data_IF_591550000611
#
_entry.id   IF_591550000611
#
_cell.length_a   1.000
_cell.length_b   1.000
_cell.length_c   1.000
_cell.angle_alpha   90.00
_cell.angle_beta   90.00
_cell.angle_gamma   90.00
#
_symmetry.space_group_name_H-M   'P 1'
#
loop_
_entity.id
_entity.type
_entity.pdbx_description
1 polymer ?
#
# COMPACT_ATOMS: atom_id res chain seq x y z
N UNK A 1 -4.01 -11.63 9.08
CA UNK A 1 -4.89 -10.49 8.63
C UNK A 1 -4.50 -9.25 9.63
N UNK A 2 -4.68 -8.59 10.89
CA UNK A 2 -3.82 -7.37 11.01
C UNK A 2 -2.83 -6.52 10.80
N UNK A 3 -1.77 -7.53 10.98
CA UNK A 3 -0.45 -7.73 10.76
C UNK A 3 -0.04 -6.69 9.82
N UNK A 4 -0.50 -7.57 8.16
CA UNK A 4 0.10 -7.06 7.18
C UNK A 4 -0.41 -5.50 6.97
N UNK A 5 -1.62 -5.58 7.48
CA UNK A 5 -2.31 -3.72 7.14
C UNK A 5 -1.53 -2.92 8.08
N UNK A 6 -1.51 -3.37 9.09
CA UNK A 6 -0.83 -2.38 10.00
C UNK A 6 0.81 -2.06 9.66
N UNK A 7 1.81 -3.39 9.52
CA UNK A 7 2.96 -3.06 8.57
C UNK A 7 2.85 -1.99 7.09
N UNK A 8 1.97 -1.83 6.42
CA UNK A 8 1.57 -1.49 4.96
C UNK A 8 1.38 -0.07 5.54
N UNK A 9 0.53 0.24 6.52
CA UNK A 9 -0.11 1.41 6.83
C UNK A 9 1.27 2.43 7.75
N UNK A 10 1.82 1.28 8.34
CA UNK A 10 3.14 1.95 9.01
C UNK A 10 4.16 2.39 7.96
N UNK A 11 4.41 1.68 6.57
CA UNK A 11 5.24 1.86 6.05
C UNK A 11 5.05 3.04 5.08
N UNK A 12 4.35 2.95 4.89
CA UNK A 12 3.26 4.44 4.09
C UNK A 12 3.39 5.76 5.10
N UNK A 13 3.09 5.62 6.45
CA UNK A 13 3.54 6.68 7.21
C UNK A 13 4.94 7.31 7.50
N UNK A 14 5.49 6.20 7.22
CA UNK A 14 6.71 6.63 7.77
C UNK A 14 7.92 6.95 6.58
N UNK A 15 7.07 6.37 5.11
CA UNK A 15 7.54 7.09 3.36
C UNK A 15 6.97 8.16 3.16
N UNK A 16 5.77 8.59 3.76
CA UNK A 16 4.66 9.33 2.72
C UNK A 16 4.66 10.46 3.98
N UNK A 17 4.37 10.39 5.10
CA UNK A 17 3.93 11.58 5.78
C UNK A 17 4.87 11.61 6.69
N UNK A 18 5.31 13.06 6.98
CA UNK A 18 6.36 13.96 7.64
C UNK A 18 5.85 14.13 9.27
N UNK A 19 7.08 14.18 9.58
CA UNK A 19 6.82 14.29 11.25
C UNK A 19 5.86 15.64 11.41
N UNK A 20 4.68 15.27 11.70
CA UNK A 20 3.48 16.54 11.76
C UNK A 20 2.59 16.90 11.13
N UNK A 21 2.14 16.21 10.37
CA UNK A 21 1.57 15.62 9.07
C UNK A 21 -0.02 15.34 10.09
N UNK A 22 -0.84 16.28 10.06
CA UNK A 22 -2.58 15.44 10.57
C UNK A 22 -3.13 14.95 10.08
N UNK A 23 -2.64 14.95 8.57
CA UNK A 23 -3.89 13.43 8.19
C UNK A 23 -3.78 12.33 8.36
N UNK A 24 -4.77 11.95 8.89
CA UNK A 24 -5.53 10.96 9.36
C UNK A 24 -5.47 9.59 8.34
N UNK A 25 -4.34 8.55 8.06
CA UNK A 25 -3.85 7.85 7.16
C UNK A 25 -4.82 6.66 7.44
N UNK A 26 -5.16 5.82 7.60
CA UNK A 26 -6.08 5.02 7.95
C UNK A 26 -6.20 3.87 6.86
N UNK A 27 -6.69 2.31 6.91
CA UNK A 27 -7.00 1.52 6.06
C UNK A 27 -7.43 1.49 4.73
N UNK A 28 -8.74 2.77 4.90
CA UNK A 28 -9.83 2.83 3.83
C UNK A 28 -9.43 4.57 3.36
N UNK A 29 -8.20 5.39 3.77
CA UNK A 29 -7.97 6.21 3.25
C UNK A 29 -6.92 6.28 1.88
N UNK A 30 -7.71 7.48 1.15
CA UNK A 30 -7.23 7.04 -0.59
C UNK A 30 -5.92 7.25 -0.20
N UNK A 31 -4.69 6.79 -0.04
CA UNK A 31 -3.16 7.33 -0.63
C UNK A 31 -2.98 7.43 -1.95
N UNK A 32 -3.14 7.30 -3.26
CA UNK A 32 -2.67 7.64 -4.22
C UNK A 32 -3.98 8.24 -5.10
N UNK A 33 -5.24 8.34 -4.52
CA UNK A 33 -6.27 9.66 -5.55
C UNK A 33 -6.30 10.63 -4.45
N UNK A 34 -5.83 10.13 -2.91
CA UNK A 34 -5.62 11.56 -1.87
C UNK A 34 -4.57 12.43 -2.04
N UNK A 35 -3.39 11.78 -2.84
CA UNK A 35 -2.05 12.57 -3.17
C UNK A 35 -1.28 12.43 -2.22
N UNK A 36 -1.23 11.13 -1.76
CA UNK A 36 -0.49 10.76 -0.48
C UNK A 36 1.07 10.21 -1.05
N UNK A 37 0.81 9.53 -2.31
CA UNK A 37 1.68 9.01 -3.10
C UNK A 37 1.03 8.94 -4.56
N UNK A 38 2.69 9.50 -5.16
CA UNK A 38 3.09 9.54 -6.14
C UNK A 38 2.92 8.40 -6.99
N UNK A 39 3.17 8.68 -8.18
CA UNK A 39 3.02 7.66 -9.35
C UNK A 39 4.16 6.80 -9.32
N UNK A 40 5.47 7.24 -9.36
CA UNK A 40 6.56 6.83 -8.73
C UNK A 40 6.60 5.73 -7.63
N UNK A 41 6.38 6.50 -6.04
CA UNK A 41 6.01 5.77 -5.01
C UNK A 41 5.06 4.64 -4.61
N UNK A 42 4.02 4.58 -5.92
CA UNK A 42 3.24 3.43 -6.35
C UNK A 42 3.88 2.09 -6.69
N UNK A 43 5.30 2.63 -7.81
CA UNK A 43 6.49 1.23 -7.89
C UNK A 43 7.10 0.84 -6.77
N UNK A 44 7.59 1.51 -5.74
CA UNK A 44 8.09 1.62 -4.84
C UNK A 44 7.22 0.66 -3.96
N UNK A 45 6.63 1.01 -3.88
CA UNK A 45 5.44 0.53 -2.56
C UNK A 45 5.21 -1.47 -3.04
N UNK A 46 4.60 -1.51 -4.71
CA UNK A 46 4.47 -2.92 -5.46
C UNK A 46 5.62 -3.55 -5.52
N UNK A 47 7.03 -3.04 -5.22
CA UNK A 47 8.71 -3.59 -4.92
C UNK A 47 8.54 -4.29 -4.01
N UNK A 48 8.20 -3.13 -2.53
CA UNK A 48 8.37 -3.21 -1.33
C UNK A 48 7.48 -4.39 -1.20
N UNK A 49 6.77 -4.95 -1.11
CA UNK A 49 5.54 -5.68 -1.29
C UNK A 49 6.35 -7.10 -1.87
N UNK A 50 6.19 -7.06 -3.00
CA UNK A 50 6.79 -8.09 -4.16
C UNK A 50 8.14 -8.69 -3.30
N UNK A 51 9.17 -7.79 -2.74
CA UNK A 51 10.14 -8.56 -1.82
C UNK A 51 9.75 -8.73 -0.61
N UNK A 52 9.22 -8.28 0.23
CA UNK A 52 9.06 -8.61 1.65
C UNK A 52 7.87 -9.81 1.94
N UNK A 53 6.70 -9.55 0.87
CA UNK A 53 6.48 -11.12 0.87
C UNK A 53 6.27 -12.96 -0.11
N UNK A 54 7.74 -11.86 -0.72
CA UNK A 54 8.37 -12.89 -2.16
C UNK A 54 6.97 -13.43 -3.42
N UNK A 55 6.09 -12.32 -2.97
CA UNK A 55 5.55 -12.68 -4.60
C UNK A 55 5.74 -11.49 -5.48
N UNK A 56 5.07 -12.10 -6.68
CA UNK A 56 5.16 -11.08 -8.10
C UNK A 56 3.57 -10.81 -8.30
N UNK A 57 3.65 -9.24 -8.46
CA UNK A 57 2.24 -8.77 -8.39
C UNK A 57 2.08 -8.08 -10.06
N UNK A 58 0.90 -8.82 -10.69
CA UNK A 58 1.24 -8.29 -12.18
C UNK A 58 0.39 -7.10 -12.40
N UNK A 59 1.05 -6.56 -13.74
CA UNK A 59 0.90 -5.06 -14.06
C UNK A 59 -0.79 -4.83 -14.08
N UNK A 60 -1.30 -6.31 -14.24
CA UNK A 60 -2.62 -5.94 -14.70
C UNK A 60 -3.50 -5.24 -13.58
N UNK A 61 -2.93 -6.19 -12.72
CA UNK A 61 -3.31 -5.95 -11.35
C UNK A 61 -2.98 -4.50 -10.20
N UNK A 62 -1.75 -4.32 -10.87
CA UNK A 62 -0.75 -3.50 -10.48
C UNK A 62 -1.79 -1.61 -10.81
N UNK A 63 -3.07 -1.92 -10.38
CA UNK A 63 -3.35 -0.33 -10.70
C UNK A 63 -3.68 0.33 -9.61
N UNK A 64 -3.83 2.01 -10.08
CA UNK A 64 -3.91 2.98 -8.76
C UNK A 64 -5.05 2.26 -7.85
N UNK A 65 -6.39 2.18 -8.66
CA UNK A 65 -7.40 1.35 -7.41
C UNK A 65 -6.85 0.32 -6.43
N UNK A 66 -6.43 -0.34 -7.18
CA UNK A 66 -6.14 -1.87 -6.17
C UNK A 66 -4.80 -1.23 -4.99
N UNK A 67 -4.24 -0.59 -5.40
CA UNK A 67 -2.94 0.46 -4.25
C UNK A 67 -3.66 2.06 -3.82
N UNK A 68 -4.97 1.85 -4.50
CA UNK A 68 -5.53 3.31 -3.29
C UNK A 68 -5.87 3.42 -1.59
N UNK A 69 -6.00 2.10 -1.34
CA UNK A 69 -5.72 1.97 0.12
C UNK A 69 -5.38 0.89 0.50
N UNK A 70 -4.78 0.71 1.61
CA UNK A 70 -4.31 -0.06 2.51
C UNK A 70 -4.98 -1.53 2.49
N UNK A 71 -5.97 -1.28 2.60
CA UNK A 71 -7.80 -2.73 2.58
C UNK A 71 -7.16 -3.23 1.19
N UNK A 72 -7.23 -2.43 0.41
CA UNK A 72 -6.90 -2.69 -1.43
C UNK A 72 -5.97 -3.65 -1.35
N UNK A 73 -4.79 -3.15 -0.55
CA UNK A 73 -3.34 -3.85 -1.06
C UNK A 73 -3.45 -5.34 -0.40
N UNK A 74 -4.33 -4.91 1.02
CA UNK A 74 -4.43 -6.38 1.74
C UNK A 74 -5.14 -7.53 1.00
N UNK A 75 -6.16 -7.40 0.18
CA UNK A 75 -7.45 -8.01 -0.77
C UNK A 75 -6.45 -8.45 -1.96
N UNK A 76 -5.78 -7.04 -2.35
CA UNK A 76 -4.78 -8.13 -3.39
C UNK A 76 -3.89 -9.01 -2.88
N UNK A 77 -3.17 -8.83 -2.02
CA UNK A 77 -2.04 -9.48 -1.27
C UNK A 77 -2.88 -10.96 -1.00
N UNK A 78 -4.06 -11.16 -0.77
CA UNK A 78 -4.88 -12.38 -0.12
C UNK A 78 -5.04 -12.96 -1.37
N UNK A 79 -5.31 -12.45 -2.25
CA UNK A 79 -6.18 -12.95 -4.09
C UNK A 79 -4.43 -13.65 -4.35
N UNK A 80 -3.45 -13.26 -4.38
CA UNK A 80 -2.12 -13.88 -4.85
C UNK A 80 -1.58 -14.57 -3.13
N UNK A 81 -2.35 -15.39 -2.03
CA UNK A 81 -2.33 -16.19 -1.21
C UNK A 81 -0.97 -15.94 -0.39
N UNK A 82 -1.24 -14.65 0.24
CA UNK A 82 -0.59 -13.68 1.62
C UNK A 82 -1.62 -13.65 2.60
N UNK A 83 -1.42 -13.90 3.68
CA UNK A 83 -2.36 -14.63 4.83
C UNK A 83 -1.50 -13.54 6.09
#
# INVERSE_FOLDING_TARGET
>A
MSAIKDTILEYIKNEYLEEGDDREVTFDTPIISGGIVDSFSMVSLKVFLETKYNISIPDAKASPEAFDSVNNIVSLLKELGVE
#
